data_IF_300017740984
#
_entry.id   IF_300017740984
#
_cell.length_a   1.000
_cell.length_b   1.000
_cell.length_c   1.000
_cell.angle_alpha   90.00
_cell.angle_beta   90.00
_cell.angle_gamma   90.00
#
_symmetry.space_group_name_H-M   'P 1'
#
loop_
_entity.id
_entity.type
_entity.pdbx_description
1 polymer ?
#
# COMPACT_ATOMS: atom_id res chain seq x y z
N UNK A 1 -13.06 13.52 30.39
CA UNK A 1 -13.31 14.09 29.42
C UNK A 1 -13.79 13.10 28.68
N UNK A 2 -14.40 13.43 27.97
CA UNK A 2 -15.71 12.84 26.95
C UNK A 2 -14.53 11.84 25.81
N UNK A 3 -14.64 10.51 26.30
CA UNK A 3 -14.22 9.91 24.82
C UNK A 3 -15.11 9.74 23.76
N UNK A 4 -14.48 10.37 22.53
CA UNK A 4 -16.21 10.42 21.81
C UNK A 4 -15.12 10.55 20.29
N UNK A 5 -15.37 9.87 19.39
CA UNK A 5 -14.68 9.75 17.95
C UNK A 5 -14.18 11.93 17.69
N UNK A 6 -14.99 12.44 17.93
CA UNK A 6 -14.30 14.04 17.73
C UNK A 6 -13.26 14.30 18.49
N UNK A 7 -12.83 13.81 19.74
CA UNK A 7 -11.66 14.33 20.32
C UNK A 7 -10.82 13.35 20.11
N UNK A 8 -10.76 11.86 19.86
CA UNK A 8 -9.80 11.17 19.04
C UNK A 8 -9.21 12.02 18.08
N UNK A 9 -9.96 12.16 16.68
CA UNK A 9 -9.67 12.76 15.86
C UNK A 9 -8.77 14.03 15.90
N UNK A 10 -9.41 15.06 16.74
CA UNK A 10 -8.69 16.62 17.36
C UNK A 10 -7.14 16.11 17.97
N UNK A 11 -7.79 15.25 18.78
CA UNK A 11 -5.58 14.97 19.18
C UNK A 11 -5.25 14.29 18.44
N UNK A 12 -5.63 13.79 17.41
CA UNK A 12 -4.65 13.27 16.25
C UNK A 12 -4.46 13.82 15.30
N UNK A 13 -4.30 15.68 14.81
CA UNK A 13 -3.95 16.47 14.53
C UNK A 13 -2.25 16.56 14.04
N UNK A 14 -1.86 16.52 15.19
CA UNK A 14 -0.71 16.12 15.20
C UNK A 14 0.05 14.81 16.05
N UNK A 15 0.62 14.36 15.51
CA UNK A 15 1.25 12.74 15.93
C UNK A 15 1.40 13.08 17.26
N UNK A 16 2.64 13.57 18.07
CA UNK A 16 3.10 14.14 19.30
C UNK A 16 1.69 14.85 20.00
N UNK A 17 0.74 14.92 19.77
CA UNK A 17 -0.34 15.60 20.52
C UNK A 17 -1.12 14.38 20.34
N UNK A 18 -1.21 13.49 19.91
CA UNK A 18 -1.77 12.36 19.70
C UNK A 18 -1.28 11.05 21.15
N UNK A 19 0.18 11.36 21.00
CA UNK A 19 0.82 10.51 21.37
C UNK A 19 0.83 11.25 23.20
N UNK A 20 0.77 12.06 23.36
CA UNK A 20 0.37 12.59 24.51
C UNK A 20 -0.99 12.12 24.86
N UNK A 21 -2.32 12.59 23.85
CA UNK A 21 -3.50 12.21 24.35
C UNK A 21 -3.16 10.92 24.99
N UNK A 22 -3.12 10.12 24.41
CA UNK A 22 -2.94 8.38 24.74
C UNK A 22 -2.02 8.31 26.35
N UNK A 23 -0.96 8.94 26.46
CA UNK A 23 -0.44 8.82 28.23
C UNK A 23 -0.64 9.51 29.06
N UNK A 24 -1.68 10.54 28.45
CA UNK A 24 -2.54 11.09 29.51
C UNK A 24 -3.83 10.67 29.66
N UNK A 25 -4.29 9.47 28.55
CA UNK A 25 -5.81 8.48 28.98
C UNK A 25 -4.93 7.84 30.00
N UNK A 26 -3.60 7.11 29.90
CA UNK A 26 -3.22 5.71 30.30
C UNK A 26 -2.75 6.63 31.98
N UNK A 27 -2.48 7.48 32.43
CA UNK A 27 -2.07 8.26 33.47
C UNK A 27 -3.02 8.34 34.20
N UNK A 28 -4.46 8.85 33.83
CA UNK A 28 -5.55 8.83 34.49
C UNK A 28 -6.13 7.45 34.88
N UNK A 29 -5.74 6.66 33.76
CA UNK A 29 -6.48 4.96 34.18
C UNK A 29 -8.02 5.13 32.82
N UNK A 30 -7.52 6.31 32.34
CA UNK A 30 -9.17 6.33 31.48
C UNK A 30 -9.05 4.96 30.05
N UNK A 31 -7.32 5.09 29.95
CA UNK A 31 -7.01 4.17 28.45
C UNK A 31 -7.71 2.81 28.52
N UNK A 32 -7.62 1.89 29.69
CA UNK A 32 -8.07 1.26 29.89
C UNK A 32 -10.02 0.49 29.62
N UNK A 33 -10.07 1.78 30.02
CA UNK A 33 -12.39 1.75 29.69
C UNK A 33 -12.35 1.82 28.35
N UNK A 34 -11.59 2.92 27.94
CA UNK A 34 -11.87 3.60 26.23
C UNK A 34 -11.09 2.42 25.32
N UNK A 35 -9.73 2.43 25.15
CA UNK A 35 -9.12 1.22 24.31
C UNK A 35 -7.94 0.29 24.86
N UNK A 36 -9.18 -0.53 25.79
CA UNK A 36 -8.51 -2.03 26.32
C UNK A 36 -7.37 -2.20 25.29
N UNK A 37 -7.61 -2.22 24.43
CA UNK A 37 -6.80 -3.16 23.00
C UNK A 37 -5.35 -2.83 22.93
N UNK A 38 -5.38 -0.88 23.31
CA UNK A 38 -4.01 -0.37 23.60
C UNK A 38 -3.11 -0.31 24.39
N UNK A 39 -4.10 -0.90 25.57
CA UNK A 39 -3.33 -0.84 26.75
C UNK A 39 -3.07 -2.04 26.99
N UNK A 40 -3.17 -3.22 26.48
CA UNK A 40 -2.51 -4.36 26.05
C UNK A 40 -1.65 -4.40 24.91
N UNK A 41 -0.87 -3.65 24.67
CA UNK A 41 0.32 -3.93 23.95
C UNK A 41 1.52 -3.45 25.19
N UNK A 42 0.80 -2.73 26.20
CA UNK A 42 1.74 -2.33 27.43
C UNK A 42 2.10 -3.91 27.98
N UNK A 43 3.57 -3.66 28.27
CA UNK A 43 4.36 -5.22 29.28
C UNK A 43 4.73 -6.18 28.22
N UNK A 44 4.02 -5.82 26.24
CA UNK A 44 4.71 -6.48 25.40
C UNK A 44 6.11 -6.18 24.82
N UNK A 45 7.00 -7.40 25.33
CA UNK A 45 8.50 -7.36 24.33
C UNK A 45 8.39 -7.30 22.72
N UNK A 46 9.75 -6.02 22.19
CA UNK A 46 10.09 -6.75 20.76
C UNK A 46 11.42 -7.39 20.81
N UNK A 47 11.29 -7.69 19.54
CA UNK A 47 12.49 -8.14 19.25
C UNK A 47 13.47 -6.99 19.32
N UNK A 48 14.57 -6.91 20.45
CA UNK A 48 15.31 -6.16 20.35
C UNK A 48 16.97 -5.88 18.97
N UNK A 49 16.85 -6.97 18.49
CA UNK A 49 17.45 -6.85 17.14
C UNK A 49 17.14 -5.96 15.56
N UNK A 50 15.53 -5.99 15.92
CA UNK A 50 14.47 -5.10 15.19
C UNK A 50 13.79 -4.13 15.46
N UNK A 51 13.66 -4.13 17.38
CA UNK A 51 13.44 -3.04 17.44
C UNK A 51 14.29 -2.49 18.61
N UNK A 52 15.13 -2.14 18.41
CA UNK A 52 16.18 -1.39 19.55
C UNK A 52 15.38 -0.54 20.86
N UNK A 53 14.51 -0.08 20.28
CA UNK A 53 13.50 1.06 21.08
C UNK A 53 12.70 1.28 22.11
N UNK A 54 12.57 -0.24 22.23
CA UNK A 54 12.05 -0.64 23.42
C UNK A 54 10.84 -1.40 23.14
N UNK A 55 9.77 -1.78 23.76
CA UNK A 55 8.55 -2.88 23.50
C UNK A 55 7.40 -2.00 22.92
N UNK A 56 6.76 -3.03 23.00
CA UNK A 56 5.54 -2.70 21.31
C UNK A 56 4.83 -1.22 21.88
N UNK A 57 3.97 -0.90 23.01
CA UNK A 57 3.95 0.42 24.04
C UNK A 57 4.63 1.31 23.33
N UNK A 58 5.80 1.32 23.78
CA UNK A 58 7.20 2.47 23.58
C UNK A 58 7.31 2.97 22.12
N UNK A 59 7.31 1.73 21.29
CA UNK A 59 7.17 1.74 19.39
C UNK A 59 6.19 2.45 18.94
N UNK A 60 4.99 1.91 19.55
CA UNK A 60 3.50 2.65 19.05
C UNK A 60 3.57 4.15 19.32
N UNK A 61 3.87 4.45 20.43
CA UNK A 61 3.97 5.40 21.06
C UNK A 61 5.28 6.65 20.06
N UNK A 62 5.96 6.18 19.84
CA UNK A 62 7.29 6.68 19.65
C UNK A 62 6.59 7.02 17.88
N UNK A 63 5.96 6.17 17.16
CA UNK A 63 5.98 6.03 15.74
C UNK A 63 4.99 7.25 15.41
N UNK A 64 3.79 7.07 16.73
CA UNK A 64 2.70 8.73 15.96
C UNK A 64 3.84 9.64 16.58
N UNK A 65 3.85 10.06 17.57
CA UNK A 65 4.97 11.01 18.17
C UNK A 65 6.51 11.68 16.89
N UNK A 66 6.71 10.76 16.01
CA UNK A 66 7.43 10.90 15.10
C UNK A 66 7.19 11.24 13.55
N UNK A 67 5.99 11.27 13.54
CA UNK A 67 4.83 11.21 12.78
C UNK A 67 5.17 12.67 12.20
N UNK A 68 5.03 13.33 11.02
CA UNK A 68 4.74 14.16 9.91
C UNK A 68 3.66 14.81 9.61
N UNK A 69 2.42 13.80 10.22
CA UNK A 69 1.32 13.68 8.71
C UNK A 69 0.24 14.90 9.68
N UNK A 70 -0.50 15.89 9.06
CA UNK A 70 -1.18 16.64 9.53
C UNK A 70 -2.76 15.92 9.27
N UNK A 71 -2.59 14.76 9.21
CA UNK A 71 -4.06 14.18 8.83
C UNK A 71 -4.26 13.20 9.93
N UNK A 72 -5.69 13.52 11.01
CA UNK A 72 -5.90 12.48 11.73
C UNK A 72 -5.94 11.36 11.05
N UNK A 73 -6.51 10.72 10.32
CA UNK A 73 -6.90 9.67 9.66
C UNK A 73 -5.68 8.63 9.81
N UNK A 74 -4.07 9.22 9.07
CA UNK A 74 -2.89 9.02 8.95
C UNK A 74 -2.31 8.55 10.53
N UNK A 75 -2.80 9.40 11.52
CA UNK A 75 -1.92 9.57 12.65
C UNK A 75 -2.90 8.31 13.74
N UNK A 76 -4.37 8.25 13.15
CA UNK A 76 -4.88 7.03 13.88
C UNK A 76 -4.17 5.73 13.52
N UNK A 77 -4.01 5.61 12.18
CA UNK A 77 -3.49 4.02 11.47
C UNK A 77 -1.91 3.88 12.08
N UNK A 78 -1.35 4.83 11.92
CA UNK A 78 0.14 4.71 12.68
C UNK A 78 0.14 4.28 14.49
N UNK A 79 -0.91 4.80 15.16
CA UNK A 79 -1.38 4.14 16.54
C UNK A 79 -1.93 2.84 16.52
N UNK A 80 -2.55 2.15 15.66
CA UNK A 80 -3.57 1.20 15.65
C UNK A 80 -2.89 0.28 14.91
N UNK A 81 -1.25 0.59 13.80
CA UNK A 81 -0.69 -0.83 12.59
C UNK A 81 -0.29 -1.88 13.34
N UNK A 82 -0.35 -1.51 14.70
CA UNK A 82 0.55 -2.66 15.29
C UNK A 82 -0.44 -3.33 16.54
N UNK A 83 -1.71 -2.81 16.59
CA UNK A 83 -2.46 -3.40 17.49
C UNK A 83 -2.84 -4.89 17.56
N UNK A 84 -2.84 -5.63 16.54
CA UNK A 84 -2.62 -7.21 16.21
C UNK A 84 -1.75 -7.89 17.44
N UNK A 85 -0.60 -7.16 17.21
CA UNK A 85 0.45 -7.79 18.42
C UNK A 85 -0.21 -8.10 19.88
N UNK A 86 -1.18 -7.52 20.18
CA UNK A 86 -1.91 -8.05 21.41
C UNK A 86 -2.77 -9.16 21.62
N UNK A 87 -2.97 -9.74 20.47
CA UNK A 87 -3.51 -11.46 19.92
C UNK A 87 -2.64 -12.25 19.54
N UNK A 88 -1.56 -11.59 18.94
CA UNK A 88 -0.53 -12.47 17.99
C UNK A 88 0.69 -13.34 18.60
N UNK A 89 0.91 -12.95 19.95
CA UNK A 89 2.02 -13.19 20.45
C UNK A 89 2.52 -14.43 20.99
N UNK A 90 3.74 -15.02 19.64
CA UNK A 90 4.58 -16.03 19.92
C UNK A 90 6.21 -16.22 20.54
N UNK A 91 6.13 -17.23 21.27
CA UNK A 91 7.57 -17.39 21.33
C UNK A 91 8.47 -18.48 20.79
N UNK A 92 9.87 -18.29 19.43
CA UNK A 92 10.33 -19.44 19.13
C UNK A 92 11.26 -19.88 20.07
N UNK A 93 11.90 -21.39 19.60
CA UNK A 93 12.87 -21.95 20.28
C UNK A 93 14.24 -20.99 20.60
N UNK A 94 14.50 -20.18 20.70
CA UNK A 94 15.74 -19.21 20.60
C UNK A 94 14.98 -18.06 22.03
N UNK A 95 13.77 -18.30 22.33
CA UNK A 95 13.37 -17.48 23.30
C UNK A 95 12.72 -15.99 22.96
N UNK A 96 12.72 -16.14 21.39
CA UNK A 96 12.51 -14.50 21.21
C UNK A 96 10.83 -14.48 20.80
N UNK A 97 10.73 -13.22 21.42
CA UNK A 97 9.24 -12.98 20.96
C UNK A 97 8.82 -12.49 19.32
N UNK A 98 7.88 -13.15 18.80
CA UNK A 98 7.33 -13.44 17.42
C UNK A 98 5.75 -12.56 17.43
N UNK A 99 5.29 -11.97 16.60
CA UNK A 99 4.02 -11.46 16.09
C UNK A 99 3.42 -11.95 14.66
N UNK A 100 3.83 -12.98 14.15
CA UNK A 100 3.52 -13.73 13.08
C UNK A 100 2.13 -12.97 12.41
N UNK A 101 1.49 -12.35 11.87
CA UNK A 101 0.25 -12.37 10.73
C UNK A 101 -0.43 -10.89 11.58
N UNK A 102 0.14 -10.59 12.48
CA UNK A 102 -0.62 -9.49 13.53
C UNK A 102 -0.87 -8.43 12.25
N UNK A 103 -0.80 -7.86 11.02
CA UNK A 103 -0.93 -7.08 10.44
C UNK A 103 -2.33 -7.20 9.89
N UNK A 104 -2.73 -8.89 9.81
CA UNK A 104 -3.86 -9.81 9.59
C UNK A 104 -5.37 -9.84 10.84
N UNK A 105 -4.24 -10.18 11.93
CA UNK A 105 -5.10 -10.20 13.45
C UNK A 105 -5.21 -8.70 13.77
N UNK A 106 -4.80 -7.91 13.71
CA UNK A 106 -5.08 -6.79 14.11
C UNK A 106 -6.87 -6.31 13.32
N UNK A 107 -7.15 -6.49 12.14
CA UNK A 107 -8.06 -6.29 11.29
C UNK A 107 -9.49 -6.43 12.69
N UNK A 108 -10.00 -7.62 12.91
CA UNK A 108 -11.19 -7.72 13.64
C UNK A 108 -10.97 -7.19 14.92
N UNK A 109 -9.77 -6.96 15.97
CA UNK A 109 -9.32 -5.90 17.21
C UNK A 109 -9.87 -4.57 16.61
N UNK A 110 -9.23 -3.85 15.87
CA UNK A 110 -9.68 -2.51 15.20
C UNK A 110 -11.11 -2.27 14.73
N UNK A 111 -11.98 -3.27 14.11
CA UNK A 111 -13.01 -3.25 13.86
C UNK A 111 -13.63 -2.94 15.27
N UNK A 112 -13.52 -4.00 16.42
CA UNK A 112 -14.18 -3.49 17.18
C UNK A 112 -14.41 -1.97 18.34
N UNK A 113 -12.96 -1.54 17.67
CA UNK A 113 -12.19 0.11 17.98
C UNK A 113 -13.50 0.87 17.71
N UNK A 114 -13.53 0.50 16.55
CA UNK A 114 -14.00 1.46 15.37
C UNK A 114 -15.87 1.41 15.04
N UNK A 115 -16.06 0.07 15.66
CA UNK A 115 -17.34 0.10 16.43
C UNK A 115 -17.87 1.21 17.27
N UNK A 116 -17.39 1.10 18.07
CA UNK A 116 -17.47 1.55 19.97
C UNK A 116 -16.98 3.46 20.08
N UNK A 117 -15.80 3.45 18.79
CA UNK A 117 -15.85 4.89 18.25
C UNK A 117 -16.94 5.76 17.33
N UNK A 118 -17.04 5.01 16.48
CA UNK A 118 -17.75 5.52 15.24
C UNK A 118 -17.13 5.78 14.11
N UNK A 119 -16.15 5.23 13.88
CA UNK A 119 -15.30 5.97 12.85
C UNK A 119 -16.66 5.97 11.19
N UNK A 120 -16.28 6.56 10.70
CA UNK A 120 -16.87 6.18 9.18
C UNK A 120 -15.85 5.50 8.39
N UNK A 121 -17.13 4.80 7.07
CA UNK A 121 -16.55 4.14 6.19
C UNK A 121 -15.33 4.62 5.74
N UNK A 122 -14.72 5.36 5.01
CA UNK A 122 -13.88 6.05 4.64
C UNK A 122 -12.18 5.96 5.54
N UNK A 123 -12.74 6.64 6.96
CA UNK A 123 -11.32 6.52 7.80
C UNK A 123 -11.45 5.34 8.16
N UNK A 124 -12.63 4.33 8.78
CA UNK A 124 -11.99 2.57 9.02
C UNK A 124 -11.26 2.20 7.94
N UNK A 125 -11.76 2.14 6.09
CA UNK A 125 -10.92 2.13 4.91
C UNK A 125 -9.16 2.36 5.29
N UNK A 126 -9.08 3.78 5.06
CA UNK A 126 -7.70 3.83 5.58
C UNK A 126 -6.82 3.43 6.93
N UNK A 127 -7.31 3.46 7.68
CA UNK A 127 -6.68 2.38 8.50
C UNK A 127 -6.57 1.35 9.05
N UNK A 128 -7.44 0.25 8.41
CA UNK A 128 -8.00 -0.51 8.06
C UNK A 128 -6.54 -1.30 7.19
N UNK A 129 -6.78 -0.42 5.86
CA UNK A 129 -5.94 -0.80 4.64
C UNK A 129 -4.34 -0.59 5.05
N UNK A 130 -3.67 0.75 5.75
CA UNK A 130 -2.49 0.95 6.64
C UNK A 130 -1.96 -0.01 7.07
N UNK A 131 -2.92 -0.40 8.45
CA UNK A 131 -2.80 -1.55 9.27
C UNK A 131 -2.41 -2.83 8.08
N UNK A 132 -2.92 -3.37 7.41
CA UNK A 132 -2.84 -5.24 6.21
C UNK A 132 -1.57 -4.84 5.79
N UNK A 133 -1.75 -3.55 5.43
CA UNK A 133 -0.55 -3.93 4.65
C UNK A 133 0.62 -2.81 4.72
N UNK A 134 1.34 -2.77 6.32
CA UNK A 134 2.51 -1.75 6.45
C UNK A 134 3.50 -2.83 6.36
N UNK A 135 3.07 -4.13 6.41
CA UNK A 135 4.40 -5.36 6.74
C UNK A 135 4.59 -5.18 5.14
N UNK A 136 3.88 -5.19 4.58
CA UNK A 136 3.95 -4.91 2.83
C UNK A 136 4.80 -3.76 2.24
N UNK A 137 4.41 -3.06 3.00
CA UNK A 137 5.18 -1.52 3.09
C UNK A 137 6.79 -1.44 2.96
N UNK A 138 6.99 -2.02 3.79
CA UNK A 138 8.79 -2.41 4.07
C UNK A 138 9.56 -2.84 3.01
N UNK A 139 8.85 -3.50 2.24
CA UNK A 139 9.30 -4.36 0.59
C UNK A 139 9.00 -4.35 -0.51
N UNK A 140 8.04 -3.11 -0.41
CA UNK A 140 7.66 -2.23 -1.56
C UNK A 140 8.33 -3.07 -3.20
N UNK A 141 10.09 -2.05 -2.84
CA UNK A 141 10.63 -1.91 -3.77
C UNK A 141 11.22 -3.26 -4.51
N UNK A 142 10.80 -4.53 -3.57
CA UNK A 142 11.32 -5.76 -3.96
C UNK A 142 10.32 -6.12 -4.99
N UNK A 143 8.46 -5.69 -5.33
CA UNK A 143 7.64 -5.68 -6.12
C UNK A 143 7.99 -5.59 -7.28
N UNK A 144 6.85 -6.85 -8.36
CA UNK A 144 7.07 -6.24 -9.43
C UNK A 144 5.78 -4.76 -9.93
N UNK A 145 5.76 -4.22 -10.76
CA UNK A 145 5.38 -3.01 -10.99
C UNK A 145 3.65 -3.60 -11.30
N UNK A 146 3.30 -4.79 -11.69
CA UNK A 146 2.00 -5.44 -11.70
C UNK A 146 1.83 -5.17 -10.35
N UNK A 147 2.18 -5.54 -9.45
CA UNK A 147 1.62 -5.68 -7.88
C UNK A 147 2.30 -4.48 -7.27
N UNK A 148 2.83 -3.31 -7.73
CA UNK A 148 3.15 -2.30 -7.07
C UNK A 148 1.98 -1.14 -7.62
N UNK A 149 1.36 -1.30 -8.70
CA UNK A 149 0.75 -0.21 -9.91
C UNK A 149 -1.06 -0.21 -8.60
N UNK A 150 -1.40 -1.62 -8.36
CA UNK A 150 -2.85 -1.31 -7.28
C UNK A 150 -2.62 -0.68 -6.04
N UNK A 151 -1.52 -1.20 -5.30
CA UNK A 151 -1.16 -0.53 -4.06
C UNK A 151 -0.35 0.74 -3.99
N UNK A 152 0.26 1.64 -5.28
CA UNK A 152 0.46 2.98 -5.28
C UNK A 152 -0.84 3.70 -6.12
N UNK A 153 -1.29 3.53 -6.33
CA UNK A 153 -3.05 3.44 -7.21
C UNK A 153 -3.87 3.75 -5.90
N UNK A 154 -3.87 3.25 -4.39
CA UNK A 154 -4.63 3.15 -4.23
C UNK A 154 -5.47 4.38 -3.30
N UNK A 155 -6.14 4.90 -2.97
CA UNK A 155 -6.72 6.62 -2.33
C UNK A 155 -5.54 6.34 -1.06
N UNK A 156 -5.36 5.55 0.03
CA UNK A 156 -4.92 5.64 1.15
C UNK A 156 -3.58 5.57 0.62
N UNK A 157 -2.72 5.10 -0.35
CA UNK A 157 -1.30 4.85 -0.83
C UNK A 157 -0.10 6.14 0.90
N UNK A 158 -1.45 7.48 0.77
CA UNK A 158 -0.26 8.18 1.29
C UNK A 158 -0.17 7.93 2.86
N UNK A 159 -1.49 7.46 3.26
CA UNK A 159 -1.36 6.95 4.62
C UNK A 159 -0.84 5.59 5.24
N UNK A 160 -0.72 4.93 4.07
CA UNK A 160 0.20 3.41 4.20
C UNK A 160 1.88 3.90 3.99
N UNK A 161 2.14 4.93 3.34
CA UNK A 161 3.27 6.02 3.03
C UNK A 161 4.07 6.22 4.63
N UNK A 162 2.89 6.96 5.43
CA UNK A 162 3.21 7.86 6.42
C UNK A 162 3.15 6.42 7.53
N UNK A 163 2.43 5.74 7.58
CA UNK A 163 2.87 4.26 8.93
C UNK A 163 3.95 3.47 8.23
N UNK A 164 4.25 3.33 7.06
CA UNK A 164 5.55 2.35 6.76
C UNK A 164 6.82 3.29 6.88
N UNK A 165 7.06 4.79 6.75
CA UNK A 165 8.22 5.71 7.24
C UNK A 165 7.96 6.03 9.08
N UNK A 166 6.85 6.15 9.70
CA UNK A 166 6.84 5.93 10.95
C UNK A 166 7.06 5.15 11.65
N UNK A 167 7.00 3.70 11.55
CA UNK A 167 7.56 2.44 12.42
C UNK A 167 9.22 2.40 12.01
N UNK A 168 9.17 2.78 10.16
CA UNK A 168 11.12 2.34 10.95
C UNK A 168 11.87 3.64 11.04
N UNK A 169 11.21 4.91 11.12
CA UNK A 169 12.16 6.32 11.61
C UNK A 169 12.61 5.67 13.51
N UNK A 170 11.73 5.17 13.92
CA UNK A 170 12.16 5.21 15.39
C UNK A 170 13.13 4.09 15.96
N UNK A 171 13.81 3.58 14.76
CA UNK A 171 14.65 2.02 15.05
C UNK A 171 15.40 2.40 15.12
N UNK A 172 15.93 3.86 15.85
CA UNK A 172 17.11 3.93 16.55
C UNK A 172 18.28 3.98 15.15
N UNK A 173 19.33 3.31 15.47
CA UNK A 173 20.63 2.80 14.49
C UNK A 173 20.44 1.94 13.62
N UNK A 174 18.88 1.62 12.94
CA UNK A 174 18.28 1.29 12.30
C UNK A 174 17.76 1.63 11.55
N UNK A 175 17.84 3.18 11.39
CA UNK A 175 17.28 3.98 11.09
C UNK A 175 17.93 4.33 9.97
N UNK A 176 17.72 5.03 8.24
CA UNK A 176 18.48 5.37 8.05
C UNK A 176 17.53 6.14 6.45
N UNK A 177 17.31 7.44 6.72
CA UNK A 177 16.78 8.25 5.69
C UNK A 177 17.19 8.06 3.98
N UNK A 178 18.03 8.51 3.75
CA UNK A 178 18.87 8.30 2.59
C UNK A 178 18.54 6.92 1.95
N UNK A 179 18.25 5.57 3.00
CA UNK A 179 17.97 4.29 2.07
C UNK A 179 16.50 4.36 1.90
N UNK A 180 15.87 5.02 2.84
CA UNK A 180 14.57 5.06 2.70
C UNK A 180 13.81 5.84 1.42
N UNK A 181 14.56 7.19 1.29
CA UNK A 181 14.44 8.00 0.33
C UNK A 181 14.54 7.23 -1.03
N UNK A 182 15.51 6.91 -0.90
CA UNK A 182 15.63 5.77 -2.52
C UNK A 182 14.93 4.70 -2.77
N UNK A 183 14.42 4.30 -1.59
CA UNK A 183 13.48 2.99 -1.74
C UNK A 183 12.38 3.53 -2.11
N UNK A 184 11.64 4.71 -1.80
CA UNK A 184 10.06 5.21 -2.20
C UNK A 184 10.46 5.95 -3.91
N UNK A 185 11.77 6.15 -3.91
CA UNK A 185 12.27 6.85 -5.11
C UNK A 185 12.19 5.77 -6.62
N UNK A 186 12.80 4.47 -6.30
CA UNK A 186 12.74 3.34 -6.95
C UNK A 186 11.01 2.37 -6.87
N UNK A 187 10.43 2.64 -5.94
CA UNK A 187 8.79 2.68 -6.15
C UNK A 187 8.05 3.53 -7.00
N UNK A 188 8.49 5.02 -6.78
CA UNK A 188 7.53 5.60 -7.66
C UNK A 188 8.04 6.00 -9.20
N UNK A 189 9.67 5.80 -9.19
CA UNK A 189 9.69 4.92 -10.99
C UNK A 189 9.18 3.67 -11.58
N UNK A 190 9.41 2.91 -11.03
CA UNK A 190 8.30 1.18 -11.57
C UNK A 190 6.93 2.10 -11.47
N UNK A 191 6.51 2.77 -10.36
CA UNK A 191 4.90 2.66 -10.89
C UNK A 191 4.81 3.88 -12.07
N UNK A 192 5.66 5.06 -12.17
CA UNK A 192 5.01 6.50 -13.60
C UNK A 192 5.45 4.85 -14.98
N UNK A 193 6.78 4.06 -14.87
CA UNK A 193 6.92 3.35 -16.02
C UNK A 193 5.58 2.59 -15.81
N UNK A 194 5.28 2.00 -15.47
CA UNK A 194 4.09 0.80 -15.42
C UNK A 194 2.65 1.86 -15.75
N UNK A 195 2.33 2.75 -15.48
CA UNK A 195 1.27 3.50 -15.68
C UNK A 195 1.32 4.16 -16.70
N UNK A 196 2.44 4.37 -16.98
CA UNK A 196 2.30 4.58 -18.43
C UNK A 196 2.53 3.54 -19.38
N UNK A 197 3.43 2.80 -19.35
CA UNK A 197 2.98 1.81 -19.97
C UNK A 197 1.51 0.78 -20.10
N UNK A 198 0.74 0.90 -19.33
CA UNK A 198 -1.08 0.56 -19.24
C UNK A 198 -1.59 1.36 -19.81
N UNK A 199 -1.17 3.07 -20.17
CA UNK A 199 -1.83 4.54 -20.65
C UNK A 199 -1.71 4.01 -22.18
N UNK A 200 -0.58 3.35 -22.47
CA UNK A 200 -0.21 3.63 -23.90
C UNK A 200 -1.03 1.81 -24.49
N UNK A 201 -0.96 0.88 -23.78
CA UNK A 201 -1.51 -0.11 -24.27
C UNK A 201 -3.40 0.07 -24.16
N UNK A 202 -3.41 0.66 -23.31
CA UNK A 202 -4.75 1.33 -23.06
C UNK A 202 -5.36 1.92 -24.93
N UNK A 203 -4.80 2.98 -24.64
CA UNK A 203 -4.52 3.48 -26.15
C UNK A 203 -5.06 2.96 -27.06
N UNK A 204 -3.41 2.16 -27.53
CA UNK A 204 -3.10 0.91 -28.84
C UNK A 204 -4.21 0.34 -28.32
N UNK A 205 -4.61 0.09 -27.64
CA UNK A 205 -6.36 -0.95 -27.97
C UNK A 205 -7.45 -0.72 -28.53
N UNK A 206 -7.86 0.69 -28.85
CA UNK A 206 -8.81 1.08 -29.17
C UNK A 206 -8.63 1.30 -30.87
N UNK A 207 -7.17 1.40 -31.42
CA UNK A 207 -7.17 1.25 -32.87
C UNK A 207 -7.23 0.15 -33.38
N UNK A 208 -6.38 -1.15 -32.58
CA UNK A 208 -5.98 -2.38 -32.50
C UNK A 208 -6.20 -3.63 -31.96
N UNK A 209 -6.88 -4.65 -31.52
CA UNK A 209 -6.93 -5.93 -31.14
C UNK A 209 -6.91 -7.05 -31.68
N UNK A 210 -7.14 -7.85 -31.27
CA UNK A 210 -6.82 -9.98 -31.93
C UNK A 210 -8.19 -9.82 -32.69
N UNK A 211 -9.46 -9.11 -31.74
CA UNK A 211 -10.80 -9.61 -32.60
C UNK A 211 -10.82 -8.74 -34.45
N UNK A 212 -10.17 -7.29 -34.26
CA UNK A 212 -10.52 -6.72 -35.43
C UNK A 212 -9.46 -7.33 -36.75
N UNK A 213 -8.44 -7.44 -35.87
CA UNK A 213 -7.24 -8.54 -36.90
C UNK A 213 -7.85 -9.51 -37.63
N UNK A 214 -8.20 -10.67 -36.76
CA UNK A 214 -9.05 -11.66 -37.29
C UNK A 214 -10.49 -11.54 -38.06
N UNK A 215 -11.12 -10.39 -37.75
CA UNK A 215 -12.23 -10.09 -38.52
C UNK A 215 -11.76 -9.40 -40.14
N UNK A 216 -10.85 -8.77 -40.40
CA UNK A 216 -9.94 -8.49 -41.40
C UNK A 216 -9.55 -9.52 -42.44
N UNK A 217 -8.61 -10.41 -41.45
CA UNK A 217 -7.86 -11.35 -41.89
C UNK A 217 -8.27 -12.31 -41.36
N UNK A 218 -9.60 -13.58 -41.89
CA UNK A 218 -9.87 -14.61 -41.02
C UNK A 218 -8.84 -15.67 -41.29
N UNK A 219 -7.89 -15.52 -42.25
CA UNK A 219 -6.72 -16.60 -42.24
C UNK A 219 -5.54 -16.51 -41.43
N UNK A 220 -5.68 -16.03 -40.46
CA UNK A 220 -4.60 -15.06 -39.51
C UNK A 220 -5.44 -15.94 -37.85
N UNK A 221 -3.89 -16.50 -37.86
CA UNK A 221 -4.71 -17.27 -36.07
C UNK A 221 -3.65 -16.84 -35.14
N UNK A 222 -3.47 -17.44 -34.05
CA UNK A 222 -2.68 -17.66 -32.51
C UNK A 222 -1.31 -16.53 -33.24
N UNK A 223 -0.11 -17.26 -33.15
CA UNK A 223 1.40 -16.30 -33.09
C UNK A 223 1.30 -15.34 -34.32
N UNK A 224 0.47 -15.56 -35.16
CA UNK A 224 0.90 -14.87 -36.74
C UNK A 224 -0.08 -13.29 -36.05
N UNK A 225 -1.41 -13.22 -35.53
CA UNK A 225 -2.39 -12.46 -35.07
C UNK A 225 -1.07 -11.12 -34.37
N UNK A 226 -0.61 -12.08 -33.17
CA UNK A 226 0.42 -11.51 -32.25
C UNK A 226 1.43 -10.70 -33.27
N UNK A 227 1.90 -11.46 -34.42
CA UNK A 227 3.05 -10.21 -34.70
C UNK A 227 2.61 -9.13 -35.86
N UNK A 228 1.20 -9.70 -36.60
CA UNK A 228 1.01 -8.51 -37.48
C UNK A 228 0.40 -6.98 -35.99
N UNK A 229 -0.25 -7.56 -34.88
CA UNK A 229 -0.40 -6.90 -33.83
C UNK A 229 0.61 -5.55 -33.20
N UNK A 230 1.61 -6.53 -33.12
CA UNK A 230 2.74 -5.36 -32.84
C UNK A 230 3.53 -4.84 -33.80
N UNK A 231 3.52 -5.37 -35.06
CA UNK A 231 3.96 -4.53 -35.92
C UNK A 231 2.86 -3.49 -36.38
N UNK A 232 1.83 -3.62 -36.71
CA UNK A 232 1.00 -2.21 -36.70
C UNK A 232 0.68 -1.05 -35.58
N UNK A 233 1.03 -1.56 -34.21
CA UNK A 233 1.03 -0.72 -33.01
C UNK A 233 2.46 0.30 -33.15
N UNK A 234 3.48 -0.51 -33.80
CA UNK A 234 4.45 -0.03 -33.81
C UNK A 234 4.48 1.54 -35.21
N UNK A 235 4.06 1.06 -35.99
CA UNK A 235 3.26 1.73 -36.95
C UNK A 235 2.55 3.25 -36.22
N UNK A 236 1.54 2.95 -35.56
CA UNK A 236 0.55 3.49 -34.92
C UNK A 236 1.43 4.80 -34.39
N UNK A 237 2.61 4.00 -33.34
CA UNK A 237 3.27 4.81 -32.36
C UNK A 237 4.40 6.00 -33.19
N UNK A 238 4.99 5.23 -34.24
CA UNK A 238 5.46 6.21 -34.99
C UNK A 238 4.80 6.99 -35.76
N UNK A 239 3.74 7.27 -36.01
CA UNK A 239 2.68 8.10 -36.38
C UNK A 239 1.97 9.10 -35.56
N UNK A 240 2.57 9.28 -33.88
CA UNK A 240 2.14 9.96 -32.91
C UNK A 240 0.37 9.73 -32.52
N UNK A 241 -0.20 8.58 -32.85
CA UNK A 241 -1.74 8.31 -33.24
C UNK A 241 -2.16 9.06 -33.71
N UNK A 242 -2.13 9.19 -35.20
CA UNK A 242 -2.01 10.32 -35.84
C UNK A 242 -2.47 8.96 -37.29
N UNK A 243 -3.71 8.31 -37.13
CA UNK A 243 -3.92 7.27 -38.03
C UNK A 243 -5.40 6.69 -38.56
N UNK A 244 -5.92 6.76 -39.49
CA UNK A 244 -7.46 6.48 -39.48
C UNK A 244 -7.55 4.80 -39.46
N UNK A 245 -9.13 4.68 -39.00
CA UNK A 245 -9.46 3.19 -39.42
C UNK A 245 -9.34 2.62 -40.48
N UNK A 246 -8.83 3.11 -41.92
CA UNK A 246 -9.25 2.60 -42.74
C UNK A 246 -7.54 2.73 -43.10
N UNK A 247 -6.26 3.32 -42.51
CA UNK A 247 -5.21 3.41 -42.82
C UNK A 247 -4.69 1.64 -42.01
N UNK A 248 -5.02 1.49 -40.52
CA UNK A 248 -5.15 0.05 -40.29
C UNK A 248 -5.76 -1.12 -40.69
N UNK A 249 -6.60 -0.94 -41.48
CA UNK A 249 -7.29 -1.57 -42.06
C UNK A 249 -6.42 -2.10 -43.32
N UNK A 250 -5.97 -1.34 -44.05
CA UNK A 250 -5.30 -1.52 -45.32
C UNK A 250 -3.37 -2.09 -44.67
N UNK A 251 -3.24 -1.66 -43.52
CA UNK A 251 -2.05 -2.27 -43.16
C UNK A 251 -2.13 -3.77 -42.82
N UNK A 252 -3.59 -3.97 -42.41
CA UNK A 252 -3.70 -5.73 -41.69
C UNK A 252 -3.83 -6.22 -43.09
N UNK A 253 -4.81 -5.75 -44.07
CA UNK A 253 -4.98 -6.40 -45.29
C UNK A 253 -3.22 -6.65 -46.17
N UNK A 254 -2.80 -5.45 -45.91
CA UNK A 254 -1.17 -5.59 -46.66
C UNK A 254 -0.34 -7.10 -45.96
N UNK A 255 -0.53 -7.13 -44.69
CA UNK A 255 0.45 -8.05 -43.76
C UNK A 255 0.66 -9.85 -44.79
N UNK A 256 2.29 -9.59 -44.86
CA UNK A 256 2.56 -10.67 -45.70
C UNK A 256 1.77 -12.22 -45.26
N UNK A 257 1.34 -13.38 -46.28
CA UNK A 257 1.25 -14.30 -45.93
C UNK A 257 2.53 -15.04 -45.82
N UNK A 258 2.59 -15.70 -44.46
CA UNK A 258 4.35 -16.76 -44.66
C UNK A 258 3.78 -18.42 -45.13
N UNK A 259 4.50 -18.79 -45.74
CA UNK A 259 4.08 -19.72 -46.31
C UNK A 259 4.74 -20.94 -45.31
N UNK A 260 3.68 -21.62 -44.79
CA UNK A 260 3.66 -22.91 -44.07
C UNK A 260 3.10 -22.74 -42.36
N UNK A 261 1.84 -23.45 -42.28
CA UNK A 261 1.61 -24.71 -41.39
C UNK A 261 0.20 -25.06 -42.13
N UNK A 262 0.76 -25.84 -43.05
CA UNK A 262 -0.51 -27.06 -43.52
C UNK A 262 0.37 -28.13 -42.68
#
# INVERSE_FOLDING_TARGET
MEFTRTTLLTAAIHGWRLAEHVRLLDENGTLALQLPELKALQGLEHNPIHHPEGGVWEHVLLCVEASESHDPVTNLAILFHDIGKGVTRTYGDDGRVHYYGHEAAGLPVFAGIAARVGFTRDERRAIEFAMEMHMVGHKLDQFSGRKLLPLRSHPDWLTLFHVVKADEKVRMHLWNEPAFTARMQRVEEIYVRVQAEQERESRLATFIDGRRIMETRPDLAGKEVGRVKEAIRRKIEARDYQVTPEEIAMWILAWPVTPGSQ
#
